data_IF_109487666484
#
_entry.id   IF_109487666484
#
_cell.length_a   1.000
_cell.length_b   1.000
_cell.length_c   1.000
_cell.angle_alpha   90.00
_cell.angle_beta   90.00
_cell.angle_gamma   90.00
#
_symmetry.space_group_name_H-M   'P 1'
#
loop_
_entity.id
_entity.type
_entity.pdbx_description
1 polymer ?
#
# COMPACT_ATOMS: atom_id res chain seq x y z
N UNK A 1 1.43 -19.80 7.06
CA UNK A 1 0.34 -18.92 6.87
C UNK A 1 0.28 -18.50 5.05
N UNK A 2 1.27 -18.47 4.33
CA UNK A 2 1.52 -18.26 3.50
C UNK A 2 1.11 -18.94 1.95
N UNK A 3 1.06 -20.00 2.13
CA UNK A 3 0.13 -21.05 1.49
C UNK A 3 -1.34 -20.85 1.12
N UNK A 4 -1.89 -19.91 2.26
CA UNK A 4 -3.56 -19.74 2.23
C UNK A 4 -3.67 -18.60 1.53
N UNK A 5 -2.62 -17.09 1.62
CA UNK A 5 -2.39 -16.18 0.73
C UNK A 5 -2.32 -16.18 -0.86
N UNK A 6 -0.97 -17.05 -1.32
CA UNK A 6 -1.18 -17.63 -2.54
C UNK A 6 -2.20 -17.93 -3.15
N UNK A 7 -3.08 -18.88 -2.53
CA UNK A 7 -4.33 -19.12 -3.51
C UNK A 7 -5.20 -18.25 -3.53
N UNK A 8 -5.72 -17.44 -2.81
CA UNK A 8 -6.81 -16.11 -2.43
C UNK A 8 -6.15 -15.23 -3.69
N UNK A 9 -5.36 -15.30 -3.60
CA UNK A 9 -4.64 -14.60 -4.87
C UNK A 9 -4.46 -14.13 -6.10
N UNK A 10 -4.49 -16.20 -6.47
CA UNK A 10 -4.70 -16.96 -7.66
C UNK A 10 -6.30 -16.75 -8.01
N UNK A 11 -7.33 -17.00 -6.90
CA UNK A 11 -8.75 -17.14 -7.02
C UNK A 11 -9.08 -15.84 -7.24
N UNK A 12 -8.86 -14.26 -7.07
CA UNK A 12 -9.06 -12.92 -7.20
C UNK A 12 -8.88 -12.92 -8.75
N UNK A 13 -7.07 -13.11 -9.11
CA UNK A 13 -6.90 -12.62 -10.41
C UNK A 13 -7.61 -13.96 -11.39
N UNK A 14 -7.82 -14.94 -10.98
CA UNK A 14 -9.09 -15.93 -11.70
C UNK A 14 -10.39 -15.26 -12.12
N UNK A 15 -10.87 -14.93 -11.09
CA UNK A 15 -12.59 -13.89 -11.12
C UNK A 15 -12.53 -12.52 -11.87
N UNK A 16 -11.41 -11.64 -11.83
CA UNK A 16 -10.63 -10.71 -12.55
C UNK A 16 -10.79 -11.13 -14.06
N UNK A 17 -10.20 -12.10 -14.27
CA UNK A 17 -9.93 -12.51 -15.78
C UNK A 17 -11.46 -12.59 -16.31
N UNK A 18 -12.50 -13.08 -15.31
CA UNK A 18 -13.74 -13.94 -16.13
C UNK A 18 -14.50 -12.85 -16.36
N UNK A 19 -14.27 -11.65 -15.17
CA UNK A 19 -15.28 -10.65 -15.14
C UNK A 19 -15.33 -9.31 -15.57
N UNK A 20 -13.76 -9.03 -15.55
CA UNK A 20 -13.52 -8.25 -16.12
C UNK A 20 -12.83 -6.95 -15.20
N UNK A 21 -12.35 -5.70 -15.47
CA UNK A 21 -12.59 -4.39 -14.13
C UNK A 21 -13.35 -3.35 -13.99
N UNK A 22 -14.65 -3.66 -14.94
CA UNK A 22 -15.69 -2.77 -14.72
C UNK A 22 -16.91 -3.67 -14.15
N UNK A 23 -16.92 -5.09 -13.97
CA UNK A 23 -17.33 -5.86 -12.97
C UNK A 23 -17.07 -6.02 -11.35
N UNK A 24 -17.08 -5.48 -10.67
CA UNK A 24 -16.28 -5.94 -9.32
C UNK A 24 -17.61 -6.06 -8.23
N UNK A 25 -18.63 -5.75 -8.56
CA UNK A 25 -19.39 -6.85 -8.01
C UNK A 25 -19.55 -8.33 -7.66
N UNK A 26 -19.13 -8.38 -9.43
CA UNK A 26 -19.58 -10.22 -9.90
C UNK A 26 -18.13 -10.97 -9.64
N UNK A 27 -17.13 -9.72 -9.60
CA UNK A 27 -16.05 -10.60 -9.16
C UNK A 27 -15.63 -10.30 -6.92
N UNK A 28 -16.57 -9.89 -6.64
CA UNK A 28 -16.83 -10.29 -5.28
C UNK A 28 -17.48 -10.98 -4.70
N UNK A 29 -18.60 -11.42 -5.50
CA UNK A 29 -19.95 -12.45 -5.55
C UNK A 29 -19.02 -13.64 -6.03
N UNK A 30 -17.87 -13.65 -7.12
CA UNK A 30 -17.41 -15.22 -7.07
C UNK A 30 -15.77 -15.49 -6.08
N UNK A 31 -15.80 -14.33 -5.68
CA UNK A 31 -14.56 -14.69 -4.78
C UNK A 31 -15.12 -14.99 -3.57
N UNK A 32 -16.05 -14.13 -2.66
CA UNK A 32 -16.55 -14.41 -1.84
C UNK A 32 -17.18 -16.07 -1.60
N UNK A 33 -17.81 -15.98 -2.57
CA UNK A 33 -18.37 -17.83 -3.15
C UNK A 33 -16.84 -18.89 -2.90
N UNK A 34 -16.36 -18.56 -3.48
CA UNK A 34 -14.90 -19.52 -3.01
C UNK A 34 -14.70 -19.67 -2.43
N UNK A 35 -14.41 -18.73 -1.63
CA UNK A 35 -13.55 -18.29 -0.32
C UNK A 35 -14.46 -19.01 0.68
N UNK A 36 -16.07 -18.79 0.57
CA UNK A 36 -16.57 -19.55 1.40
C UNK A 36 -16.38 -20.78 1.27
N UNK A 37 -16.29 -21.53 0.19
CA UNK A 37 -16.11 -23.33 -0.29
C UNK A 37 -15.11 -23.49 0.27
N UNK A 38 -13.93 -22.84 0.35
CA UNK A 38 -12.35 -23.24 0.60
C UNK A 38 -12.14 -23.23 2.15
N UNK A 39 -12.79 -22.19 2.39
CA UNK A 39 -12.51 -21.89 4.09
C UNK A 39 -13.80 -22.07 5.14
N UNK A 40 -14.86 -22.19 4.60
CA UNK A 40 -16.19 -22.39 5.67
C UNK A 40 -16.08 -20.80 6.46
N UNK A 41 -15.11 -19.75 5.83
CA UNK A 41 -15.91 -18.77 6.23
C UNK A 41 -16.77 -17.63 6.02
N UNK A 42 -17.32 -17.23 7.23
CA UNK A 42 -19.17 -16.21 6.84
C UNK A 42 -18.37 -14.88 6.77
N UNK A 43 -17.33 -14.19 6.33
CA UNK A 43 -17.10 -13.21 5.60
C UNK A 43 -17.39 -12.78 3.68
N UNK A 44 -18.61 -12.09 4.19
CA UNK A 44 -18.66 -11.59 2.53
C UNK A 44 -17.85 -10.85 2.61
N UNK A 45 -17.04 -11.05 1.69
CA UNK A 45 -16.18 -9.87 1.10
C UNK A 45 -16.32 -9.17 0.41
N UNK A 46 -16.42 -7.53 0.42
CA UNK A 46 -16.95 -6.67 -0.47
C UNK A 46 -16.43 -6.33 -1.52
N UNK A 47 -17.55 -5.82 -2.83
CA UNK A 47 -16.48 -4.85 -3.99
C UNK A 47 -15.71 -4.41 -3.74
N UNK A 48 -15.28 -3.14 -2.66
CA UNK A 48 -14.30 -2.70 -2.61
C UNK A 48 -13.07 -3.73 -1.99
N UNK A 49 -13.26 -4.55 -0.53
CA UNK A 49 -12.05 -5.65 -0.51
C UNK A 49 -11.30 -6.13 -1.39
N UNK A 50 -12.53 -7.05 -2.44
CA UNK A 50 -11.68 -7.15 -3.82
C UNK A 50 -10.89 -6.18 -5.06
N UNK A 51 -11.15 -5.35 -4.53
CA UNK A 51 -10.27 -4.05 -5.13
C UNK A 51 -9.26 -3.69 -4.95
N UNK A 52 -9.32 -3.32 -3.45
CA UNK A 52 -8.61 -3.13 -2.43
C UNK A 52 -6.94 -4.44 -2.58
N UNK A 53 -7.33 -5.30 -2.88
CA UNK A 53 -6.94 -6.56 -2.67
C UNK A 53 -6.04 -6.86 -3.87
N UNK A 54 -7.03 -6.65 -5.18
CA UNK A 54 -6.17 -6.78 -6.81
C UNK A 54 -5.86 -5.60 -6.54
N UNK A 55 -5.51 -4.50 -6.54
CA UNK A 55 -4.03 -2.94 -6.35
C UNK A 55 -3.39 -3.70 -5.14
N UNK A 56 -3.44 -3.99 -4.20
CA UNK A 56 -2.21 -4.47 -3.82
C UNK A 56 -1.58 -5.22 -4.41
N UNK A 57 -1.96 -6.39 -4.95
CA UNK A 57 -1.59 -7.75 -5.34
C UNK A 57 -0.71 -6.87 -6.71
N UNK A 58 -0.71 -5.65 -7.21
CA UNK A 58 -0.09 -5.69 -8.50
C UNK A 58 0.97 -4.60 -8.00
N UNK A 59 0.75 -3.69 -7.12
CA UNK A 59 1.89 -2.91 -6.64
C UNK A 59 2.80 -3.62 -5.73
N UNK A 60 2.60 -4.83 -5.22
CA UNK A 60 3.59 -5.82 -4.69
C UNK A 60 4.29 -6.28 -5.74
N UNK A 61 3.26 -6.78 -6.94
CA UNK A 61 4.36 -7.55 -7.93
C UNK A 61 4.98 -6.42 -8.42
N UNK A 62 4.61 -5.05 -8.34
CA UNK A 62 5.27 -4.26 -9.37
C UNK A 62 6.53 -4.00 -8.30
N UNK A 63 6.69 -3.93 -6.74
CA UNK A 63 7.67 -3.74 -5.85
C UNK A 63 8.52 -4.79 -5.82
N UNK A 64 8.45 -6.08 -6.01
CA UNK A 64 9.05 -7.19 -6.12
C UNK A 64 9.69 -7.33 -7.37
N UNK A 65 9.05 -6.89 -8.73
CA UNK A 65 10.21 -6.89 -10.41
C UNK A 65 11.01 -5.51 -9.67
N UNK A 66 11.04 -4.47 -8.87
CA UNK A 66 11.86 -3.60 -8.84
C UNK A 66 13.05 -4.15 -7.78
N UNK A 67 12.40 -4.96 -6.85
CA UNK A 67 14.15 -5.38 -6.08
C UNK A 67 14.89 -6.31 -7.04
N UNK A 68 14.54 -6.90 -7.51
CA UNK A 68 14.89 -7.78 -8.80
C UNK A 68 15.80 -6.98 -9.87
N UNK A 69 14.99 -5.84 -10.41
CA UNK A 69 15.60 -4.90 -11.47
C UNK A 69 16.69 -4.00 -11.06
N UNK A 70 16.56 -3.82 -9.06
CA UNK A 70 18.11 -3.11 -8.95
C UNK A 70 19.25 -3.85 -9.23
N UNK A 71 19.37 -5.01 -9.19
CA UNK A 71 20.01 -6.21 -9.16
C UNK A 71 20.91 -6.39 -10.67
N UNK A 72 19.51 -6.37 -11.75
CA UNK A 72 20.31 -6.10 -12.86
C UNK A 72 19.96 -4.74 -14.25
N UNK A 73 21.48 -3.95 -14.36
CA UNK A 73 21.20 -3.24 -15.24
C UNK A 73 20.87 -3.97 -16.10
N UNK A 74 19.98 -3.46 -16.79
CA UNK A 74 19.49 -3.96 -18.25
C UNK A 74 18.33 -4.16 -18.95
N UNK A 75 17.95 -2.83 -19.65
CA UNK A 75 16.93 -2.84 -20.77
C UNK A 75 15.19 -2.51 -20.56
N UNK A 76 14.94 -1.15 -21.11
CA UNK A 76 13.74 -0.62 -21.84
C UNK A 76 12.69 -1.21 -21.88
N UNK A 77 11.66 -1.48 -20.37
CA UNK A 77 10.22 -1.74 -20.34
C UNK A 77 9.76 -0.09 -19.35
N UNK A 78 10.21 1.17 -19.38
CA UNK A 78 10.04 1.99 -18.90
C UNK A 78 8.62 2.40 -18.92
N UNK A 79 8.16 2.67 -20.20
CA UNK A 79 6.64 3.19 -20.44
C UNK A 79 5.74 2.14 -19.87
N UNK A 80 5.42 0.89 -20.13
CA UNK A 80 4.32 -0.14 -19.35
C UNK A 80 4.46 -0.17 -18.27
N UNK A 81 5.58 0.02 -17.43
CA UNK A 81 5.20 -0.12 -16.15
C UNK A 81 5.01 1.16 -15.14
N UNK A 82 5.53 2.03 -15.94
CA UNK A 82 4.80 3.57 -15.62
C UNK A 82 3.27 3.70 -15.80
N UNK A 83 2.69 2.90 -16.75
CA UNK A 83 1.90 3.21 -17.33
C UNK A 83 0.61 2.22 -16.00
N UNK A 84 1.24 1.13 -15.62
CA UNK A 84 0.42 0.31 -14.83
C UNK A 84 0.34 0.86 -13.45
N UNK A 85 1.35 1.93 -13.13
CA UNK A 85 1.52 2.05 -11.71
C UNK A 85 0.31 3.28 -11.52
N UNK A 86 0.12 4.43 -13.09
CA UNK A 86 -0.58 5.23 -12.77
C UNK A 86 -1.78 5.21 -12.99
N UNK A 87 -2.15 3.57 -13.35
CA UNK A 87 -3.66 2.58 -13.55
C UNK A 87 -3.91 2.30 -11.90
N UNK A 88 -3.08 1.86 -10.91
CA UNK A 88 -3.15 1.26 -9.85
C UNK A 88 -3.51 2.09 -8.91
N UNK A 89 -2.64 3.26 -9.17
CA UNK A 89 -2.96 5.17 -8.54
C UNK A 89 -4.69 5.48 -8.80
N UNK A 90 -5.08 5.58 -9.94
CA UNK A 90 -6.41 5.63 -10.33
C UNK A 90 -6.70 4.73 -9.57
N UNK A 91 -7.06 3.27 -9.37
CA UNK A 91 -8.00 2.31 -9.01
C UNK A 91 -8.09 2.72 -7.37
N UNK A 92 -6.73 2.87 -6.44
CA UNK A 92 -7.12 4.00 -5.16
C UNK A 92 -8.10 4.88 -5.08
N UNK A 93 -7.89 5.84 -5.97
CA UNK A 93 -8.80 7.08 -6.01
C UNK A 93 -10.16 6.84 -6.21
N UNK A 94 -10.49 5.78 -7.32
CA UNK A 94 -11.82 5.37 -7.65
C UNK A 94 -12.53 4.49 -6.14
N UNK A 95 -11.83 3.90 -5.76
CA UNK A 95 -12.04 2.93 -4.45
C UNK A 95 -12.65 3.89 -3.50
N UNK A 96 -11.60 5.09 -2.84
CA UNK A 96 -11.82 6.69 -2.27
C UNK A 96 -13.16 6.75 -2.84
N UNK A 97 -13.10 7.31 -3.86
CA UNK A 97 -14.97 8.06 -4.25
C UNK A 97 -16.07 7.28 -4.63
N UNK A 98 -15.75 6.08 -4.40
CA UNK A 98 -16.75 4.92 -4.46
C UNK A 98 -17.99 5.29 -3.01
N UNK A 99 -17.13 5.60 -1.65
CA UNK A 99 -17.35 5.83 -0.62
C UNK A 99 -18.33 6.88 -0.85
N UNK A 100 -19.91 6.52 -0.25
CA UNK A 100 -20.95 7.55 0.33
C UNK A 100 -20.31 9.10 0.46
N UNK A 101 -19.72 9.43 1.08
CA UNK A 101 -19.13 10.71 1.45
C UNK A 101 -17.57 11.23 1.23
N UNK A 102 -17.15 10.45 0.29
CA UNK A 102 -16.03 10.78 -0.30
C UNK A 102 -16.11 12.73 -1.16
N UNK A 103 -16.89 12.68 -1.87
CA UNK A 103 -16.97 14.00 -1.98
C UNK A 103 -17.12 15.18 -0.90
N UNK A 104 -17.02 14.65 0.21
CA UNK A 104 -16.33 16.19 1.16
C UNK A 104 -15.03 16.58 1.11
N UNK A 105 -14.09 15.47 0.55
CA UNK A 105 -12.84 15.95 0.25
C UNK A 105 -12.60 16.05 -1.24
N UNK A 106 -13.27 16.34 -2.25
CA UNK A 106 -13.42 16.46 -3.65
C UNK A 106 -12.19 17.51 -3.94
N UNK A 107 -12.73 18.97 -3.06
CA UNK A 107 -12.15 20.26 -3.08
C UNK A 107 -12.05 20.74 -1.77
N UNK A 108 -11.29 21.55 -2.07
CA UNK A 108 -11.34 22.52 -0.75
C UNK A 108 -12.89 23.22 -0.66
N UNK A 109 -13.23 23.84 0.76
CA UNK A 109 -14.51 23.79 1.28
C UNK A 109 -15.07 24.79 1.17
N UNK A 110 -15.44 25.86 0.93
CA UNK A 110 -16.05 27.39 1.00
C UNK A 110 -15.77 27.51 2.64
N UNK A 111 -16.13 26.78 2.96
CA UNK A 111 -15.94 27.07 4.99
C UNK A 111 -14.60 27.22 5.42
N UNK A 112 -14.06 26.54 4.44
CA UNK A 112 -12.20 26.82 4.76
C UNK A 112 -11.66 27.77 4.25
N UNK A 113 -12.10 28.17 3.29
CA UNK A 113 -11.25 29.63 1.92
C UNK A 113 -11.88 31.05 2.62
N UNK A 114 -13.81 31.24 3.35
CA UNK A 114 -14.25 32.19 3.83
C UNK A 114 -14.07 32.36 5.33
N UNK A 115 -13.31 31.45 5.65
CA UNK A 115 -13.37 31.71 7.26
C UNK A 115 -12.75 32.82 7.98
N UNK A 116 -13.61 34.21 8.63
CA UNK A 116 -13.31 34.79 9.20
C UNK A 116 -12.15 35.21 9.95
N UNK A 117 -12.39 34.27 10.11
CA UNK A 117 -11.20 33.91 11.61
C UNK A 117 -9.60 33.35 11.59
N UNK A 118 -9.77 33.08 10.22
CA UNK A 118 -8.60 32.60 9.30
C UNK A 118 -7.76 30.76 10.56
N UNK A 119 -9.17 30.56 11.03
CA UNK A 119 -8.82 29.25 11.53
C UNK A 119 -8.21 28.37 10.76
N UNK A 120 -8.83 27.64 9.66
CA UNK A 120 -8.59 26.85 8.76
C UNK A 120 -6.87 26.89 8.17
N UNK A 121 -6.73 28.09 7.81
CA UNK A 121 -4.73 28.49 7.35
C UNK A 121 -4.23 28.57 8.74
N UNK A 122 -4.80 29.05 9.89
CA UNK A 122 -3.86 28.78 10.72
C UNK A 122 -3.16 27.63 11.61
N UNK A 123 -4.23 26.15 11.36
CA UNK A 123 -4.08 25.17 11.99
C UNK A 123 -3.56 24.35 11.19
N UNK A 124 -3.86 24.62 9.52
CA UNK A 124 -3.78 23.19 8.75
C UNK A 124 -2.58 23.72 7.55
N UNK A 125 -1.58 22.93 8.07
CA UNK A 125 -0.03 23.92 7.33
C UNK A 125 -0.19 23.29 5.46
N UNK A 126 -0.56 22.57 5.29
CA UNK A 126 -0.37 21.82 4.03
C UNK A 126 -2.06 21.15 3.84
N UNK A 127 -2.68 22.11 2.89
CA UNK A 127 -3.95 21.66 2.26
C UNK A 127 -3.88 20.36 1.06
N UNK A 128 -4.65 19.87 1.37
CA UNK A 128 -5.20 18.19 0.40
C UNK A 128 -6.40 17.79 0.14
N UNK A 129 -6.43 17.89 -0.71
CA UNK A 129 -8.07 17.85 -1.28
C UNK A 129 -7.63 16.30 -2.64
N UNK A 130 -8.57 15.40 -3.48
CA UNK A 130 -8.54 14.90 -4.09
C UNK A 130 -8.15 15.35 -5.55
N UNK A 131 -9.16 16.35 -5.58
CA UNK A 131 -8.33 17.33 -6.67
C UNK A 131 -6.96 18.01 -6.74
N UNK A 132 -6.30 18.24 -5.95
CA UNK A 132 -4.79 17.86 -5.72
C UNK A 132 -4.00 17.13 -6.25
N UNK A 133 -4.53 16.15 -5.46
CA UNK A 133 -3.82 14.49 -5.88
C UNK A 133 -4.07 14.20 -6.91
N UNK A 134 -5.00 13.79 -7.55
CA UNK A 134 -5.26 13.84 -9.18
C UNK A 134 -4.59 14.66 -9.81
N UNK A 135 -4.22 15.66 -9.59
CA UNK A 135 -3.41 16.88 -10.83
C UNK A 135 -2.25 16.60 -10.39
N UNK A 136 -1.47 16.04 -9.17
CA UNK A 136 -0.40 15.82 -8.90
C UNK A 136 0.13 14.17 -9.58
N UNK A 137 -0.64 13.52 -9.57
CA UNK A 137 -0.97 11.72 -10.60
C UNK A 137 -1.24 12.42 -11.93
N UNK A 138 -1.88 13.31 -12.30
CA UNK A 138 -1.38 13.47 -13.82
C UNK A 138 -0.36 14.01 -14.31
N UNK A 139 0.53 15.21 -13.62
CA UNK A 139 1.58 15.66 -13.91
C UNK A 139 3.16 14.98 -13.54
N UNK A 140 2.91 13.56 -13.13
CA UNK A 140 3.65 12.31 -12.96
C UNK A 140 4.28 12.89 -11.53
N UNK A 141 3.83 13.39 -10.71
CA UNK A 141 4.44 13.67 -9.22
C UNK A 141 4.93 12.12 -8.61
N UNK A 142 3.94 11.38 -8.73
CA UNK A 142 3.92 10.07 -8.43
C UNK A 142 4.75 8.94 -9.25
N UNK A 143 5.33 9.45 -10.38
CA UNK A 143 6.01 8.93 -10.97
C UNK A 143 7.59 8.18 -10.45
N UNK A 144 7.84 6.79 -10.99
CA UNK A 144 9.05 6.16 -10.70
C UNK A 144 8.73 5.66 -9.05
N UNK A 145 7.14 4.82 -9.07
CA UNK A 145 7.04 4.03 -7.78
C UNK A 145 7.22 4.65 -6.47
N UNK A 146 6.97 5.73 -6.72
CA UNK A 146 6.45 6.58 -4.92
C UNK A 146 5.52 6.55 -4.53
N UNK A 147 5.17 5.17 -3.80
CA UNK A 147 3.63 4.85 -3.41
C UNK A 147 3.92 5.61 -2.35
N UNK A 148 4.76 6.19 -1.45
CA UNK A 148 4.80 6.21 -0.18
C UNK A 148 4.72 7.88 -0.09
N UNK A 149 4.94 8.69 -1.09
CA UNK A 149 5.16 9.94 -1.49
C UNK A 149 2.94 9.96 -1.80
N UNK A 150 2.63 9.17 -2.53
CA UNK A 150 1.23 9.11 -2.80
C UNK A 150 0.43 8.92 -1.26
N UNK A 151 0.29 7.74 -0.91
CA UNK A 151 -0.37 7.63 0.32
C UNK A 151 0.15 8.56 1.39
N UNK A 152 1.15 9.14 1.50
CA UNK A 152 1.35 10.62 2.29
C UNK A 152 0.30 11.45 2.41
N UNK A 153 0.22 11.56 0.92
CA UNK A 153 -0.96 13.07 0.90
C UNK A 153 -2.17 12.51 0.67
N UNK A 154 -2.86 11.20 0.42
CA UNK A 154 -3.90 11.23 0.84
C UNK A 154 -4.02 10.93 2.28
N UNK A 155 -3.22 10.61 3.69
CA UNK A 155 -3.26 10.39 4.88
C UNK A 155 -3.22 12.13 5.30
N UNK A 156 -2.50 12.97 4.73
CA UNK A 156 -2.42 14.09 4.99
C UNK A 156 -3.68 14.91 4.40
N UNK A 157 -4.55 14.77 3.87
CA UNK A 157 -5.69 15.11 3.23
C UNK A 157 -6.98 14.80 4.66
N UNK A 158 -6.88 13.75 5.08
CA UNK A 158 -7.87 12.81 6.01
C UNK A 158 -7.33 13.35 7.31
N UNK A 159 -5.75 13.89 7.68
CA UNK A 159 -5.85 13.89 9.03
C UNK A 159 -5.82 15.27 9.17
N UNK A 160 -5.69 15.91 8.33
CA UNK A 160 -6.38 17.61 7.90
C UNK A 160 -7.61 17.69 8.61
N UNK A 161 -8.16 17.13 7.89
CA UNK A 161 -9.90 16.95 8.09
C UNK A 161 -10.12 16.67 9.81
N UNK A 162 -9.32 15.69 10.65
CA UNK A 162 -9.25 14.92 11.58
C UNK A 162 -8.68 16.01 12.79
N UNK A 163 -8.05 16.87 12.29
CA UNK A 163 -7.66 17.71 13.46
C UNK A 163 -8.51 19.04 13.13
N UNK A 164 -8.67 19.35 12.07
CA UNK A 164 -9.78 20.44 11.77
C UNK A 164 -11.69 20.28 12.09
N UNK A 165 -11.82 19.52 11.69
CA UNK A 165 -13.20 19.09 12.42
C UNK A 165 -13.67 18.50 13.72
N UNK A 166 -14.89 19.33 13.91
CA UNK A 166 -15.26 18.24 15.08
C UNK A 166 -15.50 16.96 15.47
N UNK A 167 -15.41 16.28 16.36
CA UNK A 167 -15.57 14.78 16.21
C UNK A 167 -17.25 14.29 16.01
N UNK A 168 -18.23 15.13 15.90
CA UNK A 168 -19.42 14.46 16.07
C UNK A 168 -19.95 15.13 14.74
N UNK A 169 -18.71 16.18 13.83
CA UNK A 169 -19.13 16.41 12.46
C UNK A 169 -19.05 15.03 11.08
N UNK A 170 -19.44 14.89 10.32
CA UNK A 170 -19.65 14.19 9.31
C UNK A 170 -18.18 13.91 8.64
N UNK A 171 -17.78 15.07 8.80
CA UNK A 171 -16.16 15.41 7.91
C UNK A 171 -15.42 14.97 8.93
N UNK A 172 -15.12 14.88 10.31
CA UNK A 172 -14.65 14.27 10.87
C UNK A 172 -14.43 12.32 11.10
N UNK A 173 -15.76 11.68 10.83
CA UNK A 173 -16.37 10.28 11.30
C UNK A 173 -15.99 9.94 9.73
N UNK A 174 -15.85 10.11 8.87
CA UNK A 174 -15.88 10.15 7.03
C UNK A 174 -14.19 10.12 6.81
N UNK A 175 -13.74 11.25 7.67
CA UNK A 175 -11.83 11.02 7.62
C UNK A 175 -11.21 10.31 8.36
N UNK A 176 -12.01 9.76 9.34
CA UNK A 176 -11.02 8.39 10.06
C UNK A 176 -11.56 7.39 9.87
N UNK A 177 -12.88 6.99 8.94
CA UNK A 177 -12.95 6.15 8.33
C UNK A 177 -12.39 5.90 7.06
N UNK A 178 -12.35 6.93 6.04
CA UNK A 178 -11.06 6.63 4.57
C UNK A 178 -9.43 6.37 5.32
N UNK A 179 -9.33 7.68 6.30
CA UNK A 179 -8.05 7.21 6.49
C UNK A 179 -7.87 5.34 7.16
N UNK A 180 -8.86 5.04 8.26
CA UNK A 180 -8.19 3.84 8.30
C UNK A 180 -8.30 2.35 6.90
N UNK A 181 -8.85 2.80 6.21
CA UNK A 181 -8.98 2.44 4.66
C UNK A 181 -7.37 2.62 4.07
N UNK A 182 -6.99 4.13 3.70
CA UNK A 182 -5.91 4.27 3.27
C UNK A 182 -4.72 3.37 3.78
N UNK A 183 -4.63 3.24 5.56
CA UNK A 183 -3.65 2.80 6.53
C UNK A 183 -3.55 1.11 5.78
N UNK A 184 -4.72 0.67 5.78
CA UNK A 184 -4.29 -0.84 5.35
C UNK A 184 -4.05 -0.95 3.97
N UNK A 185 -4.41 -0.15 2.96
CA UNK A 185 -3.61 0.02 2.01
C UNK A 185 -2.08 0.06 1.88
N UNK A 186 -1.81 0.74 3.23
CA UNK A 186 0.07 1.28 3.02
C UNK A 186 0.58 0.22 4.26
N UNK A 187 -0.15 -0.38 4.47
CA UNK A 187 0.75 -1.12 6.14
C UNK A 187 0.69 -2.66 4.68
N UNK A 188 0.09 -3.17 4.56
CA UNK A 188 0.27 -4.13 2.92
C UNK A 188 1.20 -3.22 2.07
N UNK A 189 1.93 -3.32 1.25
CA UNK A 189 2.78 -2.81 1.04
C UNK A 189 3.92 -2.69 1.92
N UNK A 190 3.80 -2.27 2.68
CA UNK A 190 5.32 -2.26 3.95
C UNK A 190 5.54 -3.18 4.26
N UNK A 191 4.78 -4.68 4.36
CA UNK A 191 4.81 -5.91 5.38
C UNK A 191 6.10 -6.37 4.45
N UNK A 192 6.94 -6.22 4.22
CA UNK A 192 8.50 -6.98 3.75
C UNK A 192 9.98 -6.04 3.97
N UNK A 193 9.90 -5.75 5.04
CA UNK A 193 11.54 -5.16 5.61
C UNK A 193 11.98 -5.87 6.89
N UNK A 194 11.31 -6.33 7.49
CA UNK A 194 11.23 -7.49 8.80
C UNK A 194 11.43 -8.58 8.78
N UNK A 195 11.13 -9.77 7.98
CA UNK A 195 11.65 -11.33 8.34
C UNK A 195 12.50 -11.90 7.78
N UNK A 196 13.40 -11.68 7.18
CA UNK A 196 15.19 -12.35 6.89
C UNK A 196 16.23 -11.79 7.24
N UNK A 197 16.78 -11.54 8.50
CA UNK A 197 17.75 -10.58 8.84
C UNK A 197 18.33 -11.70 10.28
N UNK A 198 18.08 -12.45 11.23
CA UNK A 198 18.22 -13.18 12.84
C UNK A 198 18.75 -14.39 12.45
N UNK A 199 18.25 -15.07 11.23
CA UNK A 199 18.66 -16.47 11.40
C UNK A 199 20.12 -17.44 10.73
N UNK A 200 20.66 -16.31 10.08
CA UNK A 200 22.25 -16.94 9.77
C UNK A 200 23.58 -16.24 10.01
N UNK A 201 23.29 -15.12 11.10
CA UNK A 201 24.30 -14.43 12.35
C UNK A 201 24.55 -15.98 13.27
N UNK A 202 23.62 -16.90 13.75
CA UNK A 202 23.67 -17.58 14.85
C UNK A 202 24.49 -19.10 14.87
N UNK A 203 24.65 -19.25 13.54
CA UNK A 203 25.08 -20.33 13.18
C UNK A 203 26.93 -20.34 12.91
N UNK A 204 27.61 -19.23 13.06
CA UNK A 204 28.81 -19.02 12.48
C UNK A 204 29.84 -18.88 13.67
N UNK A 205 29.38 -19.25 14.98
CA UNK A 205 29.97 -18.56 16.32
C UNK A 205 30.57 -19.92 17.23
N UNK A 206 30.60 -20.69 16.34
CA UNK A 206 30.97 -22.34 16.81
C UNK A 206 31.99 -22.82 15.99
N UNK A 207 33.59 -23.15 16.30
CA UNK A 207 34.69 -23.55 16.13
C UNK A 207 35.32 -22.71 15.64
N UNK A 208 36.64 -22.07 16.27
CA UNK A 208 37.90 -22.89 16.65
C UNK A 208 38.69 -21.90 17.96
N UNK A 209 38.75 -22.13 18.88
CA UNK A 209 39.48 -22.59 20.10
C UNK A 209 40.88 -22.95 19.55
N UNK A 210 41.99 -22.68 20.21
CA UNK A 210 43.36 -23.39 20.81
C UNK A 210 43.98 -23.14 19.49
N UNK A 211 44.90 -21.86 19.97
CA UNK A 211 46.58 -21.35 19.54
C UNK A 211 47.28 -21.60 21.05
N UNK A 212 47.83 -22.70 21.36
CA UNK A 212 48.53 -22.95 22.55
C UNK A 212 50.22 -23.06 22.45
N UNK A 213 50.68 -21.61 22.00
CA UNK A 213 52.16 -21.58 22.56
C UNK A 213 52.80 -22.74 22.69
N UNK A 214 53.80 -23.04 22.01
CA UNK A 214 54.93 -24.25 22.04
C UNK A 214 56.47 -23.55 21.59
N UNK A 215 57.05 -22.70 22.31
CA UNK A 215 58.55 -22.85 22.40
C UNK A 215 59.21 -24.31 22.67
N UNK A 216 60.44 -24.10 22.14
CA UNK A 216 61.78 -25.36 22.52
C UNK A 216 61.58 -26.74 22.02
N UNK A 217 62.99 -27.32 21.18
CA UNK A 217 64.48 -27.09 21.38
C UNK A 217 65.13 -28.19 20.52
N UNK A 218 65.95 -27.71 19.71
CA UNK A 218 67.06 -28.81 19.38
C UNK A 218 66.66 -29.92 18.11
N UNK A 219 67.50 -29.69 17.12
CA UNK A 219 69.11 -30.07 17.20
C UNK A 219 69.52 -30.56 15.65
N UNK A 220 71.44 -30.35 15.05
CA UNK A 220 71.44 -31.19 13.88
C UNK A 220 71.39 -32.38 13.89
N UNK A 221 71.97 -32.51 12.50
CA UNK A 221 73.12 -32.51 11.62
C UNK A 221 73.42 -31.67 11.42
#
# INVERSE_FOLDING_TARGET
MEKLQVQDDLLLACSVRRHGLDKWEMVAAEFSKAIFHFRRCVLNISSVECQIKKILHNLYRLEAEKRIADEEKGNDTSNDKMHNIDQDFIGVLDVLRSHKYCCLFESRLSCQESDPDFRYIKQIKQHMDLQIIQNKLEQGVYSNMKFASFFRDLLLMFNNAIVYYPKDTLQYSTAFELRAIVREMEDDIIVEEDDVGDEVLALMDKEDDDDPNVECLEGHP
#
